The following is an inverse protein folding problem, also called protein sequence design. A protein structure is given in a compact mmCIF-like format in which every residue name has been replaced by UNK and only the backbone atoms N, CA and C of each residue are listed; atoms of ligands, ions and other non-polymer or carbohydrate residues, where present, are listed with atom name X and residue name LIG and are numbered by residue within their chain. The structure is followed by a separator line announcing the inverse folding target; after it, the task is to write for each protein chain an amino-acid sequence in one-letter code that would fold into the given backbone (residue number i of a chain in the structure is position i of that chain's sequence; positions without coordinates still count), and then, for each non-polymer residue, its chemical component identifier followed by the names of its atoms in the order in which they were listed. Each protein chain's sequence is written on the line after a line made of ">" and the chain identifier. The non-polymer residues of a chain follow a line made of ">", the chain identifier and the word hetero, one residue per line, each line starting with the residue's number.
data_IF_236986697726
#
_entry.id   IF_236986697726
#
_cell.length_a   1.000
_cell.length_b   1.000
_cell.length_c   1.000
_cell.angle_alpha   90.00
_cell.angle_beta   90.00
_cell.angle_gamma   90.00
#
_symmetry.space_group_name_H-M   'P 1'
#
loop_
_entity.id
_entity.type
_entity.pdbx_description
1 polymer ?
#
# COMPACT_ATOMS: atom_id res chain seq x y z
N UNK A 1 64.81 5.23 39.61
CA UNK A 1 64.13 5.60 38.47
C UNK A 1 62.37 5.81 38.57
N UNK A 2 61.98 6.63 37.67
CA UNK A 2 60.61 6.92 37.98
C UNK A 2 60.02 6.92 37.02
N UNK A 3 59.32 5.69 36.82
CA UNK A 3 57.98 5.76 35.54
C UNK A 3 56.79 6.58 35.80
N UNK A 4 56.83 7.70 34.76
CA UNK A 4 55.52 8.28 34.87
C UNK A 4 54.64 7.95 33.83
N UNK A 5 53.74 8.05 35.04
CA UNK A 5 52.32 7.46 34.59
C UNK A 5 51.81 8.21 33.26
N UNK A 6 51.50 8.04 32.20
CA UNK A 6 50.48 8.85 31.27
C UNK A 6 49.13 8.82 31.19
N UNK A 7 48.28 9.82 31.18
CA UNK A 7 46.75 9.79 31.71
C UNK A 7 46.18 9.17 30.66
N UNK A 8 45.15 7.80 30.63
CA UNK A 8 43.83 7.39 29.79
C UNK A 8 42.68 8.40 29.52
N UNK A 9 43.05 9.34 28.89
CA UNK A 9 41.72 10.42 28.84
C UNK A 9 41.53 10.88 27.54
N UNK A 10 41.59 10.06 26.56
CA UNK A 10 41.24 9.80 24.64
C UNK A 10 40.42 9.09 24.30
N UNK A 11 40.03 7.90 25.29
CA UNK A 11 38.87 6.91 25.04
C UNK A 11 37.39 7.08 25.17
N UNK A 12 36.78 8.01 26.03
CA UNK A 12 35.34 8.50 26.02
C UNK A 12 35.06 9.08 25.28
N UNK A 13 35.48 9.91 24.79
CA UNK A 13 34.73 10.56 23.91
C UNK A 13 34.68 10.10 22.07
N UNK A 14 35.60 9.40 21.74
CA UNK A 14 35.45 8.63 20.49
C UNK A 14 34.18 7.45 20.90
N UNK A 15 33.53 6.95 22.23
CA UNK A 15 32.47 5.83 22.00
C UNK A 15 31.43 6.97 21.42
N UNK A 16 31.39 8.28 22.10
CA UNK A 16 30.05 8.04 22.19
C UNK A 16 29.54 9.32 21.10
N UNK A 17 30.25 9.29 20.27
CA UNK A 17 30.42 10.00 18.28
C UNK A 17 29.74 8.66 17.68
N UNK A 18 30.52 7.50 17.93
CA UNK A 18 30.08 6.11 17.18
C UNK A 18 28.76 5.55 17.53
N UNK A 19 28.10 5.92 18.46
CA UNK A 19 26.83 5.22 19.03
C UNK A 19 26.00 6.36 18.35
N UNK A 20 26.09 7.56 18.04
CA UNK A 20 25.04 9.04 17.47
C UNK A 20 24.99 8.27 15.97
N UNK A 21 25.90 7.57 15.37
CA UNK A 21 25.86 7.27 13.85
C UNK A 21 25.52 6.45 13.84
N UNK A 22 24.98 5.31 14.75
CA UNK A 22 24.89 3.98 14.17
C UNK A 22 22.87 3.97 14.52
N UNK A 23 22.62 5.01 15.73
CA UNK A 23 21.16 4.89 15.30
C UNK A 23 20.39 5.47 14.74
N UNK A 24 20.97 7.08 14.07
CA UNK A 24 20.56 6.98 12.47
C UNK A 24 20.56 6.54 11.18
N UNK A 25 21.68 5.34 11.53
CA UNK A 25 21.81 4.24 10.34
C UNK A 25 20.33 3.36 10.44
N UNK A 26 20.24 3.34 11.53
CA UNK A 26 18.82 1.82 11.65
C UNK A 26 17.73 2.45 11.52
N UNK A 27 17.12 3.45 11.27
CA UNK A 27 15.92 4.55 10.87
C UNK A 27 15.73 3.71 9.41
N UNK A 28 14.32 3.59 9.06
CA UNK A 28 14.11 3.73 7.67
C UNK A 28 12.58 4.07 7.72
N UNK A 29 11.95 5.25 6.48
CA UNK A 29 13.22 6.06 5.98
C UNK A 29 14.31 6.40 6.92
N UNK A 30 15.45 6.41 6.54
CA UNK A 30 16.19 7.83 6.81
C UNK A 30 15.58 9.20 7.48
N UNK A 31 15.47 9.69 8.23
CA UNK A 31 14.99 11.08 8.17
C UNK A 31 15.78 11.95 7.49
N UNK A 32 15.40 13.35 7.72
CA UNK A 32 15.99 14.54 6.90
C UNK A 32 17.32 14.66 8.00
N UNK A 33 16.36 15.11 9.20
CA UNK A 33 17.80 15.66 10.25
C UNK A 33 17.69 14.71 11.60
N UNK A 34 18.99 14.32 11.97
CA UNK A 34 19.23 13.19 13.26
C UNK A 34 19.88 13.85 14.37
N UNK A 35 19.53 14.30 15.68
CA UNK A 35 20.78 15.02 16.69
C UNK A 35 20.64 14.46 17.69
N UNK A 36 21.52 13.45 18.07
CA UNK A 36 21.62 12.71 19.30
C UNK A 36 21.99 13.60 20.47
N UNK A 37 21.17 13.08 21.45
CA UNK A 37 21.06 13.54 23.22
C UNK A 37 21.56 12.70 24.23
N UNK A 38 22.12 12.82 25.13
CA UNK A 38 22.19 12.40 26.04
C UNK A 38 21.32 12.11 27.16
N UNK A 39 20.91 10.60 27.56
CA UNK A 39 20.16 9.76 27.99
C UNK A 39 19.03 9.52 27.57
N UNK A 40 17.69 9.06 27.78
CA UNK A 40 16.49 7.87 27.32
C UNK A 40 15.39 8.28 27.84
N UNK A 41 14.45 8.53 27.58
CA UNK A 41 12.97 8.53 27.43
C UNK A 41 12.72 6.72 27.59
N UNK A 42 11.96 6.31 28.74
CA UNK A 42 11.98 5.07 29.23
C UNK A 42 10.42 5.02 29.08
N UNK A 43 9.51 4.55 28.40
CA UNK A 43 7.98 4.50 28.44
C UNK A 43 7.63 3.51 29.48
N UNK A 44 8.16 2.41 30.08
CA UNK A 44 8.37 1.77 30.76
C UNK A 44 8.56 1.60 32.20
N UNK A 45 9.67 2.29 32.57
CA UNK A 45 10.30 2.14 33.65
C UNK A 45 9.40 3.06 34.90
N UNK A 46 8.34 4.38 34.69
CA UNK A 46 7.74 5.03 35.48
C UNK A 46 6.44 6.00 34.54
N UNK A 47 5.21 5.97 35.57
CA UNK A 47 4.29 6.98 34.93
C UNK A 47 4.71 8.23 34.27
N UNK A 48 4.10 8.01 33.21
CA UNK A 48 4.31 9.73 32.97
C UNK A 48 2.86 10.36 32.04
N UNK A 49 2.98 11.49 32.27
CA UNK A 49 1.65 12.31 31.87
C UNK A 49 1.56 12.82 30.61
N UNK A 50 0.31 12.21 29.30
CA UNK A 50 0.01 12.58 28.37
C UNK A 50 -0.84 13.91 28.06
N UNK A 51 0.24 14.56 27.57
CA UNK A 51 -1.16 16.14 27.11
C UNK A 51 -0.98 15.92 25.15
N UNK A 52 -2.11 16.12 25.19
CA UNK A 52 -2.75 16.44 23.42
C UNK A 52 -3.47 17.71 23.25
N UNK A 53 -2.56 18.39 22.61
CA UNK A 53 -2.39 19.76 21.88
C UNK A 53 -3.10 19.94 20.83
N UNK A 54 -2.83 18.43 20.12
CA UNK A 54 -3.04 18.15 18.50
C UNK A 54 -4.82 17.67 18.33
N UNK A 55 -5.61 17.88 19.45
CA UNK A 55 -6.68 17.20 19.06
C UNK A 55 -6.61 16.07 18.35
N UNK A 56 -8.00 16.01 17.45
CA UNK A 56 -8.37 14.24 17.04
C UNK A 56 -7.28 13.81 16.50
N UNK A 57 -6.16 14.54 15.40
CA UNK A 57 -5.32 14.24 14.42
C UNK A 57 -4.14 13.88 15.48
N UNK A 58 -4.22 13.52 17.00
CA UNK A 58 -3.08 12.99 17.53
C UNK A 58 -4.08 11.60 18.62
N UNK A 59 -5.18 11.82 18.47
CA UNK A 59 -5.81 11.03 19.56
C UNK A 59 -5.94 9.36 18.69
N UNK A 60 -5.69 8.64 17.86
CA UNK A 60 -5.76 7.53 16.98
C UNK A 60 -4.19 6.54 16.92
N UNK A 61 -3.71 7.92 17.42
CA UNK A 61 -1.94 7.34 16.95
C UNK A 61 -1.29 6.16 18.36
N UNK A 62 -1.47 6.67 19.47
CA UNK A 62 -1.40 5.98 20.45
C UNK A 62 -2.21 4.49 21.06
N UNK A 63 -1.76 3.47 20.84
CA UNK A 63 -2.80 2.46 21.60
C UNK A 63 -3.01 2.59 22.73
N UNK A 64 -4.04 2.29 23.26
CA UNK A 64 -4.62 2.17 24.86
C UNK A 64 -3.14 1.59 25.65
N UNK A 65 -1.94 0.30 24.99
CA UNK A 65 -1.46 -0.37 25.33
C UNK A 65 -0.46 0.63 25.66
N UNK A 66 -0.06 1.74 24.43
CA UNK A 66 1.39 2.42 24.85
C UNK A 66 1.23 3.48 26.52
N UNK A 67 -0.45 3.80 26.35
CA UNK A 67 -0.36 4.98 27.87
C UNK A 67 -1.15 3.93 28.82
N UNK A 68 -1.45 2.72 29.32
CA UNK A 68 -1.15 2.08 30.29
C UNK A 68 -1.47 2.45 31.53
N UNK A 69 -0.07 3.21 31.96
CA UNK A 69 0.70 3.76 32.37
C UNK A 69 0.94 5.30 32.79
N UNK A 70 0.12 5.71 32.02
CA UNK A 70 -0.32 7.54 32.12
C UNK A 70 -0.95 8.02 33.15
N UNK A 71 -0.34 8.57 34.15
CA UNK A 71 -0.77 9.57 35.51
C UNK A 71 -0.61 10.84 35.58
N UNK A 72 -1.60 11.47 35.85
CA UNK A 72 -1.57 13.11 35.58
C UNK A 72 -0.45 13.65 36.85
N UNK A 73 -0.11 13.06 37.99
CA UNK A 73 1.32 13.08 38.90
C UNK A 73 3.11 12.70 38.71
N UNK A 74 2.74 12.76 36.77
CA UNK A 74 4.06 11.76 36.56
C UNK A 74 4.85 13.22 36.35
N UNK A 75 6.23 13.30 36.94
CA UNK A 75 7.23 14.60 36.80
C UNK A 75 7.80 14.05 35.01
N UNK A 76 7.30 13.43 34.19
CA UNK A 76 8.25 12.80 33.23
C UNK A 76 6.42 12.87 32.05
N UNK A 77 6.89 13.67 30.56
CA UNK A 77 5.68 13.89 29.99
C UNK A 77 5.73 13.18 28.69
N UNK A 78 4.99 12.94 27.93
CA UNK A 78 4.42 12.68 26.57
C UNK A 78 3.53 13.64 26.00
N UNK A 79 4.03 14.63 25.20
CA UNK A 79 3.50 15.79 24.29
C UNK A 79 3.08 15.92 23.10
N UNK A 80 1.89 15.75 22.69
CA UNK A 80 1.50 16.16 21.02
C UNK A 80 1.02 17.22 20.62
N UNK A 81 1.84 18.41 19.51
CA UNK A 81 1.40 19.47 19.51
C UNK A 81 1.25 19.51 18.13
N UNK A 82 0.46 20.64 17.43
CA UNK A 82 0.62 20.81 16.23
C UNK A 82 1.54 21.52 15.69
N UNK A 83 2.26 21.42 14.34
CA UNK A 83 3.19 21.91 13.73
C UNK A 83 2.65 22.72 13.12
N UNK A 84 2.50 24.27 13.23
CA UNK A 84 2.23 25.24 12.41
C UNK A 84 3.47 25.82 11.43
N UNK A 85 3.00 26.09 10.68
CA UNK A 85 3.76 26.67 8.95
C UNK A 85 5.36 25.49 8.89
N UNK A 86 4.97 24.32 8.87
CA UNK A 86 5.43 23.03 8.23
C UNK A 86 5.48 22.97 6.63
N UNK A 87 6.52 22.59 6.08
CA UNK A 87 6.71 22.47 4.87
C UNK A 87 6.16 21.37 4.18
N UNK A 88 5.55 20.73 4.69
CA UNK A 88 4.70 19.89 4.28
C UNK A 88 3.64 19.30 5.04
N UNK A 89 2.68 18.60 4.44
CA UNK A 89 1.64 18.20 5.80
C UNK A 89 2.00 16.90 6.36
N UNK A 90 2.87 16.21 5.71
CA UNK A 90 3.50 15.20 6.28
C UNK A 90 4.81 15.50 7.13
N UNK A 91 4.90 16.55 7.67
CA UNK A 91 6.11 16.85 8.43
C UNK A 91 6.35 17.01 9.72
N UNK A 92 6.81 16.33 10.29
CA UNK A 92 6.96 15.96 11.90
C UNK A 92 8.35 16.23 12.48
N UNK A 93 8.40 16.78 13.88
CA UNK A 93 9.58 16.42 14.76
C UNK A 93 9.51 16.09 15.97
N UNK A 94 10.49 15.50 16.53
CA UNK A 94 10.54 14.90 17.45
C UNK A 94 11.19 15.43 18.23
N UNK A 95 11.20 16.01 19.69
CA UNK A 95 12.20 16.15 20.88
C UNK A 95 12.34 15.07 21.55
N UNK A 96 13.14 14.55 22.10
CA UNK A 96 13.05 13.47 23.26
C UNK A 96 14.34 13.65 23.93
N UNK A 97 14.05 13.80 25.50
CA UNK A 97 14.70 14.24 26.70
C UNK A 97 15.20 13.03 27.58
N UNK A 98 15.23 12.49 28.70
CA UNK A 98 14.77 11.91 29.71
C UNK A 98 13.16 12.34 30.54
N UNK A 99 12.93 13.46 30.21
CA UNK A 99 11.41 13.80 31.09
C UNK A 99 10.76 13.85 30.05
N UNK A 100 10.89 14.25 28.63
CA UNK A 100 10.16 14.32 27.59
C UNK A 100 10.05 13.78 26.36
N UNK A 101 8.78 13.46 25.97
CA UNK A 101 8.96 13.01 24.40
C UNK A 101 7.86 13.94 23.91
N UNK A 102 8.00 14.54 23.04
CA UNK A 102 7.31 16.17 22.14
C UNK A 102 7.49 15.80 20.55
N UNK A 103 6.52 15.20 20.17
CA UNK A 103 6.05 14.85 19.12
C UNK A 103 4.96 15.92 18.34
N UNK A 104 5.51 16.69 17.42
CA UNK A 104 5.00 17.71 16.70
C UNK A 104 5.25 17.57 15.28
N UNK A 105 3.50 17.67 14.87
CA UNK A 105 3.47 17.10 13.66
C UNK A 105 2.25 18.02 12.63
N UNK A 106 2.28 17.98 11.47
CA UNK A 106 1.59 19.05 10.78
C UNK A 106 -0.14 18.26 10.67
N UNK A 107 0.05 17.00 10.14
CA UNK A 107 -1.05 16.41 10.32
C UNK A 107 -1.34 14.96 11.27
N UNK A 108 -2.31 14.21 11.25
CA UNK A 108 -2.55 12.64 11.40
C UNK A 108 -1.58 11.90 10.76
N UNK A 109 -1.42 12.11 9.70
CA UNK A 109 -0.62 11.29 9.01
C UNK A 109 0.77 11.49 9.47
N UNK A 110 1.16 12.69 9.76
CA UNK A 110 2.40 12.80 10.19
C UNK A 110 2.73 12.76 11.74
N UNK A 111 1.85 13.07 12.41
CA UNK A 111 2.24 12.05 13.39
C UNK A 111 2.22 10.65 13.61
N UNK A 112 1.55 9.66 12.91
CA UNK A 112 1.38 8.44 13.03
C UNK A 112 2.98 8.05 12.36
N UNK A 113 3.89 8.84 11.43
CA UNK A 113 4.57 8.48 10.88
C UNK A 113 6.25 9.13 11.99
N UNK A 114 5.92 10.36 12.40
CA UNK A 114 6.43 10.55 14.02
C UNK A 114 6.56 8.86 14.90
N UNK A 115 5.54 8.77 15.82
CA UNK A 115 5.16 7.31 15.79
C UNK A 115 6.18 6.41 15.35
N UNK A 116 5.66 6.08 14.18
CA UNK A 116 6.62 5.00 13.77
C UNK A 116 7.94 5.06 13.84
N UNK A 117 8.34 6.64 13.76
CA UNK A 117 9.78 6.51 13.80
C UNK A 117 10.43 6.65 15.30
N UNK A 118 9.34 6.68 16.75
CA UNK A 118 9.62 6.64 18.13
C UNK A 118 9.41 4.58 18.15
N UNK A 119 8.72 4.20 17.38
CA UNK A 119 8.81 2.81 17.48
C UNK A 119 10.05 1.90 17.17
N UNK A 120 10.42 2.40 16.21
CA UNK A 120 11.93 1.83 15.47
C UNK A 120 12.55 2.45 16.34
N UNK A 121 12.60 3.44 17.04
CA UNK A 121 13.82 3.90 18.15
C UNK A 121 13.61 2.98 19.39
N UNK A 122 12.09 2.80 19.97
CA UNK A 122 12.28 2.02 20.71
C UNK A 122 12.49 0.64 20.65
N UNK A 123 13.91 0.40 21.95
CA UNK A 123 14.62 -0.95 22.22
C UNK A 123 13.25 -2.11 22.63
N UNK A 124 14.12 -3.31 22.67
CA UNK A 124 13.48 -4.07 23.73
C UNK A 124 12.35 -4.29 25.16
N UNK A 125 13.41 -3.50 25.84
CA UNK A 125 13.01 -2.84 27.18
C UNK A 125 11.95 -1.70 27.44
N UNK A 126 11.50 -0.81 26.07
CA UNK A 126 10.77 0.61 25.97
C UNK A 126 11.46 1.44 26.05
N UNK A 127 12.80 1.40 26.12
CA UNK A 127 13.62 2.74 26.12
C UNK A 127 14.03 3.32 24.65
N UNK A 128 13.72 4.92 24.73
CA UNK A 128 14.04 5.72 23.47
C UNK A 128 14.99 6.42 23.50
N UNK A 129 15.99 6.30 22.48
CA UNK A 129 17.25 7.15 23.03
C UNK A 129 16.95 8.67 22.80
N UNK A 130 17.40 9.68 23.64
CA UNK A 130 17.47 10.91 23.76
C UNK A 130 17.76 11.48 22.20
N UNK A 131 16.81 12.57 21.80
CA UNK A 131 17.34 12.84 20.09
C UNK A 131 16.60 13.70 19.66
N UNK A 132 17.45 14.91 18.80
CA UNK A 132 16.33 15.35 18.26
C UNK A 132 15.89 15.25 16.58
N UNK A 133 14.74 15.08 16.15
CA UNK A 133 14.62 14.34 14.36
C UNK A 133 13.27 16.12 14.11
N UNK A 134 14.23 16.09 12.71
CA UNK A 134 12.97 17.09 11.81
C UNK A 134 13.11 16.07 10.57
N UNK A 135 12.37 16.02 9.83
CA UNK A 135 11.35 14.98 9.23
C UNK A 135 10.08 15.52 8.30
N UNK A 136 10.30 15.10 6.60
CA UNK A 136 9.42 15.01 6.06
C UNK A 136 9.78 13.97 4.85
N UNK A 137 8.88 13.18 3.83
CA UNK A 137 8.84 12.76 2.73
C UNK A 137 9.40 13.73 2.10
N UNK A 138 10.61 12.72 1.26
CA UNK A 138 10.90 13.12 -0.11
C UNK A 138 9.58 13.50 -0.81
N UNK A 139 9.12 11.95 -1.01
CA UNK A 139 8.02 11.99 -2.34
C UNK A 139 6.43 11.46 -1.63
N UNK A 140 5.81 12.46 -2.12
CA UNK A 140 3.86 12.27 -1.28
C UNK A 140 3.38 11.04 -2.24
N UNK A 141 4.12 10.34 -3.15
CA UNK A 141 3.59 8.80 -3.47
C UNK A 141 4.74 7.82 -2.99
N UNK A 142 4.17 7.31 -1.74
CA UNK A 142 4.95 6.00 -1.51
C UNK A 142 4.18 4.77 -1.73
N UNK A 143 4.25 3.94 -2.87
CA UNK A 143 3.61 2.89 -3.15
C UNK A 143 4.35 1.62 -3.14
N UNK A 144 3.41 0.20 -2.35
CA UNK A 144 3.75 -1.02 -3.23
C UNK A 144 3.17 -1.21 -4.11
N UNK A 145 3.09 -2.23 -4.88
CA UNK A 145 2.64 -2.83 -5.66
C UNK A 145 2.57 -4.58 -5.14
N UNK A 146 1.60 -5.41 -5.06
CA UNK A 146 0.48 -6.49 -5.03
C UNK A 146 0.31 -7.01 -6.04
N UNK A 147 0.90 -8.26 -6.89
CA UNK A 147 -0.14 -8.85 -7.62
C UNK A 147 -1.00 -10.09 -7.01
N UNK A 148 -2.15 -9.95 -6.82
CA UNK A 148 -2.69 -10.92 -6.39
C UNK A 148 -3.41 -11.86 -7.60
N UNK A 149 -3.42 -11.39 -8.49
CA UNK A 149 -3.55 -12.16 -10.35
C UNK A 149 -3.08 -13.57 -10.06
N UNK A 150 -2.07 -12.96 -10.57
CA UNK A 150 -1.34 -14.21 -10.82
C UNK A 150 -0.87 -15.22 -9.41
N UNK A 151 -0.88 -14.89 -8.27
CA UNK A 151 -0.78 -15.41 -7.09
C UNK A 151 -1.94 -15.10 -6.17
N UNK A 152 -3.03 -15.58 -6.05
CA UNK A 152 -3.93 -15.39 -5.02
C UNK A 152 -2.99 -15.63 -3.52
N UNK A 153 -3.18 -14.22 -2.84
CA UNK A 153 -3.00 -14.07 -1.34
C UNK A 153 -3.70 -14.18 -0.51
N UNK A 154 -4.06 -14.87 0.64
CA UNK A 154 -5.01 -14.24 1.62
C UNK A 154 -5.58 -13.51 2.28
N UNK A 155 -6.60 -12.56 2.50
CA UNK A 155 -6.53 -11.41 3.21
C UNK A 155 -5.44 -10.86 4.46
N UNK A 156 -5.44 -12.21 5.12
CA UNK A 156 -4.41 -12.40 6.32
C UNK A 156 -2.63 -11.74 6.05
N UNK A 157 -2.65 -12.07 4.52
CA UNK A 157 -1.07 -11.58 3.86
C UNK A 157 -1.26 -10.06 4.01
N UNK A 158 -2.15 -9.88 3.27
CA UNK A 158 -2.23 -8.51 2.95
C UNK A 158 -2.41 -7.47 3.76
N UNK A 159 -2.81 -7.83 5.06
CA UNK A 159 -3.32 -7.38 6.17
C UNK A 159 -1.73 -7.17 6.72
N UNK A 160 -0.74 -8.08 7.13
CA UNK A 160 0.70 -8.02 7.56
C UNK A 160 1.45 -7.50 6.58
N UNK A 161 0.97 -7.11 5.49
CA UNK A 161 1.90 -6.38 3.99
C UNK A 161 1.67 -5.09 4.46
N UNK A 162 0.05 -4.45 4.71
CA UNK A 162 0.02 -3.25 5.15
C UNK A 162 0.53 -2.59 6.87
N UNK A 163 0.77 -3.76 7.30
CA UNK A 163 1.36 -3.55 8.75
C UNK A 163 2.77 -3.16 8.38
N UNK A 164 3.57 -4.02 8.03
CA UNK A 164 4.69 -4.00 7.56
C UNK A 164 5.57 -2.42 6.60
N UNK A 165 4.13 -2.31 5.91
CA UNK A 165 4.42 -0.64 4.72
C UNK A 165 4.20 0.58 5.72
N UNK A 166 3.12 0.55 6.73
CA UNK A 166 2.86 1.12 7.69
C UNK A 166 3.86 1.75 8.50
N UNK A 167 4.70 0.74 8.88
CA UNK A 167 6.24 0.99 9.62
C UNK A 167 6.98 1.33 8.93
N UNK A 168 7.59 1.37 7.56
CA UNK A 168 8.34 1.85 6.69
C UNK A 168 7.70 3.20 6.03
N UNK A 169 6.42 3.74 6.65
CA UNK A 169 5.79 4.94 5.94
C UNK A 169 5.50 4.92 4.82
N UNK A 170 4.84 3.89 3.59
CA UNK A 170 4.53 3.75 2.99
C UNK A 170 2.97 4.08 2.93
N UNK A 171 2.44 5.13 1.76
CA UNK A 171 1.07 5.89 2.17
C UNK A 171 -0.27 5.08 0.71
N UNK A 172 0.58 4.00 -0.09
CA UNK A 172 -0.78 3.92 -0.96
C UNK A 172 -0.30 2.20 -1.26
N UNK A 173 -1.14 1.49 -1.27
CA UNK A 173 -1.36 -0.25 -1.58
C UNK A 173 -1.76 0.00 -3.13
N UNK A 174 -1.06 -0.10 -4.07
CA UNK A 174 -1.38 -0.65 -5.32
C UNK A 174 -1.92 -2.73 -5.31
N UNK A 175 -2.74 -2.58 -5.89
CA UNK A 175 -3.51 -3.98 -5.39
C UNK A 175 -3.67 -4.22 -6.69
N UNK A 176 -3.28 -5.19 -7.53
CA UNK A 176 -3.06 -5.69 -9.07
C UNK A 176 -4.36 -6.93 -8.60
N UNK A 177 -5.35 -6.74 -9.00
CA UNK A 177 -6.33 -7.49 -8.62
C UNK A 177 -6.78 -8.21 -9.97
N UNK A 178 -6.67 -7.83 -11.19
CA UNK A 178 -7.04 -8.50 -12.59
C UNK A 178 -6.01 -9.08 -13.05
N UNK A 179 -6.40 -9.97 -13.92
CA UNK A 179 -5.01 -10.11 -15.09
C UNK A 179 -5.19 -11.71 -15.73
N UNK A 180 -4.88 -12.09 -16.17
CA UNK A 180 -5.33 -13.42 -17.56
C UNK A 180 -4.91 -14.47 -16.35
N UNK A 181 -4.37 -14.76 -15.49
CA UNK A 181 -4.37 -15.54 -13.93
C UNK A 181 -5.42 -15.78 -13.44
N UNK A 182 -6.18 -14.37 -13.14
CA UNK A 182 -7.10 -14.82 -12.45
C UNK A 182 -7.77 -13.32 -12.24
N UNK A 183 -8.74 -13.48 -12.10
CA UNK A 183 -9.98 -12.30 -11.30
C UNK A 183 -9.95 -12.57 -10.26
N UNK A 184 -9.96 -11.41 -8.95
CA UNK A 184 -9.46 -11.37 -7.63
C UNK A 184 -10.53 -10.89 -6.94
N UNK A 185 -11.83 -9.97 -7.46
CA UNK A 185 -12.71 -9.39 -6.77
C UNK A 185 -14.09 -9.62 -7.17
N UNK A 186 -14.70 -9.69 -6.26
CA UNK A 186 -16.33 -10.20 -6.34
C UNK A 186 -17.40 -8.86 -7.27
N UNK A 187 -17.93 -8.85 -8.37
CA UNK A 187 -18.42 -8.08 -9.35
C UNK A 187 -20.08 -9.00 -9.14
N UNK A 188 -21.06 -8.31 -8.22
CA UNK A 188 -22.22 -9.43 -7.78
C UNK A 188 -23.29 -9.14 -9.67
N UNK A 189 -23.14 -8.16 -10.43
CA UNK A 189 -23.25 -7.74 -11.97
C UNK A 189 -22.88 -8.81 -12.32
N UNK A 190 -21.58 -9.39 -12.38
CA UNK A 190 -20.80 -10.36 -13.62
C UNK A 190 -20.28 -11.54 -12.70
N UNK A 191 -21.17 -12.85 -12.58
CA UNK A 191 -20.77 -13.92 -11.09
C UNK A 191 -19.84 -14.98 -12.00
N UNK A 192 -20.08 -14.48 -13.05
CA UNK A 192 -18.62 -16.02 -13.83
C UNK A 192 -17.41 -15.15 -13.62
N UNK A 193 -16.78 -14.19 -13.29
CA UNK A 193 -15.92 -13.01 -13.38
C UNK A 193 -15.20 -14.25 -11.58
N UNK A 194 -16.36 -14.56 -10.83
CA UNK A 194 -15.61 -15.80 -9.43
C UNK A 194 -15.45 -16.84 -9.89
N UNK A 195 -17.00 -16.97 -10.44
CA UNK A 195 -17.19 -19.20 -10.02
C UNK A 195 -16.35 -19.40 -11.40
N UNK A 196 -15.54 -18.60 -12.30
CA UNK A 196 -14.60 -19.09 -13.33
C UNK A 196 -13.64 -18.27 -13.27
N UNK A 197 -13.49 -17.51 -13.55
CA UNK A 197 -12.37 -16.16 -14.02
C UNK A 197 -11.50 -16.36 -13.08
N UNK A 198 -11.91 -16.89 -11.64
CA UNK A 198 -10.53 -16.70 -10.38
C UNK A 198 -10.29 -17.85 -10.08
N UNK A 199 -9.93 -18.88 -11.13
CA UNK A 199 -10.20 -21.10 -10.84
C UNK A 199 -9.16 -21.10 -11.74
N UNK A 200 -7.81 -21.77 -11.64
CA UNK A 200 -7.55 -22.79 -12.52
C UNK A 200 -6.58 -23.68 -11.90
N UNK A 201 -6.73 -25.02 -13.14
CA UNK A 201 -6.42 -26.29 -12.50
C UNK A 201 -4.95 -26.37 -12.03
N UNK A 202 -3.68 -25.34 -12.20
CA UNK A 202 -2.27 -25.54 -11.99
C UNK A 202 -2.48 -24.11 -11.15
N UNK A 203 -1.45 -24.77 -9.49
CA UNK A 203 -0.88 -23.81 -8.83
C UNK A 203 -0.05 -22.45 -9.54
N UNK A 204 0.92 -22.66 -9.86
CA UNK A 204 1.71 -22.09 -10.42
C UNK A 204 1.50 -21.53 -12.06
N UNK A 205 1.65 -19.86 -12.04
CA UNK A 205 1.39 -19.58 -13.37
C UNK A 205 2.09 -19.93 -14.77
N UNK A 206 3.54 -20.86 -14.53
CA UNK A 206 4.06 -21.41 -15.39
C UNK A 206 3.67 -22.85 -16.00
N UNK A 207 3.32 -23.35 -14.83
CA UNK A 207 2.76 -24.43 -15.44
C UNK A 207 1.28 -24.74 -16.40
N UNK A 208 0.70 -23.89 -15.43
CA UNK A 208 -0.65 -22.93 -16.32
C UNK A 208 -0.58 -22.83 -17.78
N UNK A 209 0.55 -21.80 -17.72
CA UNK A 209 0.72 -21.01 -19.38
C UNK A 209 1.08 -22.62 -20.19
N UNK A 210 2.32 -22.63 -19.46
CA UNK A 210 2.67 -24.46 -20.59
C UNK A 210 1.43 -25.44 -20.70
N UNK A 211 0.25 -25.68 -19.84
CA UNK A 211 -0.57 -26.81 -19.78
C UNK A 211 -1.84 -25.66 -20.83
N UNK A 212 -1.91 -24.68 -21.61
CA UNK A 212 -2.57 -24.10 -22.37
C UNK A 212 -4.02 -23.32 -21.86
N UNK A 213 -3.25 -22.74 -20.46
CA UNK A 213 -4.08 -21.48 -19.77
C UNK A 213 -5.85 -21.42 -19.46
N UNK A 214 -6.14 -22.85 -18.77
CA UNK A 214 -7.28 -23.36 -18.84
C UNK A 214 -7.81 -22.61 -17.31
N UNK A 215 -9.22 -22.59 -17.54
CA UNK A 215 -9.54 -22.24 -15.78
C UNK A 215 -10.87 -23.58 -15.77
N UNK A 216 -10.85 -23.34 -14.11
CA UNK A 216 -11.73 -24.17 -13.57
C UNK A 216 -12.73 -23.57 -12.96
N UNK A 217 -13.44 -24.05 -12.80
CA UNK A 217 -15.08 -23.69 -11.94
C UNK A 217 -15.15 -23.31 -10.57
N UNK A 218 -15.25 -22.61 -10.03
CA UNK A 218 -15.26 -22.71 -8.49
C UNK A 218 -15.41 -24.26 -7.77
N UNK A 219 -14.76 -24.74 -6.72
CA UNK A 219 -15.18 -25.90 -6.19
C UNK A 219 -14.68 -27.42 -6.91
N UNK A 220 -13.75 -27.15 -8.19
CA UNK A 220 -13.63 -28.47 -8.79
C UNK A 220 -12.20 -28.42 -7.84
N UNK A 221 -11.95 -29.88 -8.16
CA UNK A 221 -11.11 -30.49 -7.12
C UNK A 221 -9.86 -30.59 -7.44
N UNK A 222 -8.71 -29.53 -6.55
CA UNK A 222 -7.61 -29.52 -6.85
C UNK A 222 -7.12 -28.51 -7.47
N UNK A 223 -8.39 -27.53 -7.91
CA UNK A 223 -8.06 -25.92 -8.44
C UNK A 223 -7.69 -25.08 -7.57
N UNK A 224 -6.82 -24.14 -7.93
CA UNK A 224 -6.45 -23.36 -7.28
C UNK A 224 -6.52 -21.73 -7.55
N UNK A 225 -6.80 -21.11 -6.56
CA UNK A 225 -7.34 -19.55 -7.12
C UNK A 225 -7.93 -19.09 -6.10
N UNK A 226 -8.93 -17.83 -6.00
CA UNK A 226 -9.74 -17.61 -5.20
C UNK A 226 -9.98 -16.08 -5.70
N UNK A 227 -10.86 -15.51 -4.71
CA UNK A 227 -11.46 -13.92 -4.78
C UNK A 227 -11.53 -13.60 -3.31
N UNK A 228 -11.53 -11.94 -3.29
CA UNK A 228 -12.16 -11.20 -2.18
C UNK A 228 -13.39 -11.02 -2.03
N UNK A 229 -14.35 -11.08 -1.28
CA UNK A 229 -15.80 -10.61 -1.51
C UNK A 229 -15.80 -8.77 -1.42
N UNK A 230 -16.82 -8.35 -1.50
CA UNK A 230 -16.78 -6.72 -1.58
C UNK A 230 -16.39 -6.10 -0.17
N UNK A 231 -16.82 -7.20 1.03
CA UNK A 231 -16.92 -7.14 2.33
C UNK A 231 -15.44 -7.15 2.76
N UNK A 232 -15.18 -8.13 2.30
CA UNK A 232 -13.54 -8.81 2.91
C UNK A 232 -12.81 -7.39 2.39
N UNK A 233 -12.99 -6.99 1.03
CA UNK A 233 -12.18 -5.31 0.69
C UNK A 233 -12.49 -3.95 1.35
N UNK A 234 -13.35 -4.17 1.93
CA UNK A 234 -13.92 -3.04 2.53
C UNK A 234 -13.33 -2.86 3.87
N UNK A 235 -13.34 -4.22 4.44
CA UNK A 235 -12.52 -4.23 5.37
C UNK A 235 -10.93 -4.01 5.82
N UNK A 236 -10.23 -4.48 4.55
CA UNK A 236 -8.99 -4.33 4.06
C UNK A 236 -8.79 -2.94 4.18
N UNK A 237 -10.17 -2.16 3.40
CA UNK A 237 -9.62 -0.98 3.29
C UNK A 237 -9.75 -0.16 4.64
N UNK A 238 -10.57 -0.35 5.88
CA UNK A 238 -10.46 -0.07 6.77
C UNK A 238 -9.72 -0.03 7.77
N UNK A 239 -9.20 -1.17 7.45
CA UNK A 239 -8.03 -1.74 8.05
C UNK A 239 -6.46 -1.02 7.46
N UNK A 240 -6.33 -0.40 6.52
CA UNK A 240 -5.56 0.21 5.26
C UNK A 240 -5.48 1.86 5.94
N UNK A 241 -6.33 1.88 5.67
CA UNK A 241 -6.89 3.59 6.28
C UNK A 241 -6.49 4.16 8.05
N UNK A 242 -7.08 3.06 8.83
CA UNK A 242 -6.38 3.08 10.41
C UNK A 242 -4.88 3.35 10.19
N UNK A 243 -4.25 2.40 9.43
CA UNK A 243 -2.52 2.87 9.37
C UNK A 243 -2.05 3.74 8.41
N UNK A 244 -2.91 4.65 7.71
CA UNK A 244 -2.38 5.75 6.78
C UNK A 244 -2.17 5.24 5.75
N UNK A 245 -2.87 3.91 5.16
CA UNK A 245 -2.39 3.89 3.74
C UNK A 245 -3.74 3.47 3.12
N UNK A 246 -3.54 3.91 1.78
CA UNK A 246 -4.84 4.04 1.02
C UNK A 246 -4.37 2.98 -0.52
N UNK A 247 -5.88 2.42 -0.20
CA UNK A 247 -5.25 1.19 -1.23
C UNK A 247 -5.92 1.65 -2.59
N UNK A 248 -5.14 1.47 -4.03
CA UNK A 248 -5.24 1.88 -4.95
C UNK A 248 -5.69 0.74 -5.81
N UNK A 249 -6.53 0.27 -6.47
CA UNK A 249 -7.35 -1.30 -6.95
C UNK A 249 -7.01 -1.24 -8.43
N UNK A 250 -6.34 -2.18 -9.21
CA UNK A 250 -6.53 -1.92 -10.56
C UNK A 250 -6.84 -2.72 -11.30
N UNK A 251 -7.86 -2.85 -12.31
CA UNK A 251 -8.56 -3.21 -13.05
C UNK A 251 -8.03 -3.25 -14.48
N UNK A 252 -7.44 -4.44 -15.48
CA UNK A 252 -7.28 -4.29 -16.46
C UNK A 252 -7.56 -4.11 -17.56
N UNK A 253 -7.74 -3.41 -18.47
CA UNK A 253 -7.97 -3.08 -19.64
C UNK A 253 -7.10 -2.67 -20.86
N UNK A 254 -7.03 -2.87 -22.06
CA UNK A 254 -7.81 -3.66 -22.53
C UNK A 254 -7.61 -5.01 -22.49
N UNK A 255 -5.88 -5.11 -22.28
CA UNK A 255 -5.05 -6.33 -22.50
C UNK A 255 -5.25 -7.24 -20.85
N UNK A 256 -4.48 -8.31 -21.23
CA UNK A 256 -4.16 -8.87 -19.58
C UNK A 256 -5.76 -9.77 -19.34
N UNK A 257 -6.92 -9.77 -20.05
CA UNK A 257 -8.03 -9.70 -20.03
C UNK A 257 -8.94 -11.11 -20.41
N UNK A 258 -8.00 -12.31 -20.49
CA UNK A 258 -8.23 -13.44 -21.15
C UNK A 258 -9.20 -14.49 -19.98
N UNK A 259 -9.00 -13.50 -18.75
CA UNK A 259 -9.96 -14.33 -17.49
C UNK A 259 -11.50 -14.38 -17.88
N UNK A 260 -11.50 -12.92 -18.01
CA UNK A 260 -12.83 -11.85 -18.04
C UNK A 260 -13.53 -12.61 -19.71
N UNK A 261 -12.63 -13.04 -20.86
CA UNK A 261 -13.11 -12.81 -22.33
C UNK A 261 -13.25 -14.38 -22.38
N UNK A 262 -12.93 -16.00 -21.51
CA UNK A 262 -13.07 -16.84 -21.29
C UNK A 262 -14.60 -16.84 -20.62
N UNK A 263 -14.92 -15.96 -19.74
CA UNK A 263 -15.81 -16.07 -19.18
C UNK A 263 -16.69 -15.36 -19.66
N UNK A 264 -16.92 -13.98 -20.16
CA UNK A 264 -17.69 -13.67 -20.75
C UNK A 264 -16.75 -13.05 -22.85
N UNK A 265 -17.14 -14.89 -23.31
CA UNK A 265 -16.74 -14.15 -25.03
C UNK A 265 -17.25 -13.13 -25.68
N UNK A 266 -18.30 -12.74 -25.11
CA UNK A 266 -18.83 -12.21 -25.90
C UNK A 266 -18.49 -10.13 -26.24
N UNK A 267 -17.63 -10.03 -24.81
CA UNK A 267 -16.42 -8.91 -24.98
C UNK A 267 -15.32 -9.05 -25.93
N UNK A 268 -15.06 -10.12 -26.22
CA UNK A 268 -14.32 -9.97 -27.27
C UNK A 268 -14.30 -10.22 -28.86
N UNK A 269 -13.20 -9.62 -29.82
CA UNK A 269 -13.42 -9.38 -31.20
C UNK A 269 -14.35 -11.05 -32.10
N UNK A 270 -13.72 -12.02 -31.32
CA UNK A 270 -13.72 -12.83 -31.96
C UNK A 270 -15.42 -14.02 -31.39
N UNK A 271 -15.49 -13.53 -29.93
CA UNK A 271 -16.97 -14.14 -29.57
C UNK A 271 -16.82 -15.44 -28.79
N UNK A 272 -15.63 -16.07 -29.15
CA UNK A 272 -14.63 -17.53 -28.58
C UNK A 272 -14.05 -17.69 -27.48
N UNK A 273 -14.34 -17.94 -26.37
CA UNK A 273 -13.27 -18.48 -25.26
C UNK A 273 -11.74 -18.69 -25.77
N UNK A 274 -10.90 -18.45 -25.06
CA UNK A 274 -9.42 -18.59 -25.13
C UNK A 274 -8.66 -18.67 -26.52
N UNK A 275 -9.85 -17.37 -27.03
CA UNK A 275 -8.90 -16.95 -28.47
C UNK A 275 -8.52 -15.75 -28.42
N UNK A 276 -8.49 -14.96 -27.89
CA UNK A 276 -8.49 -13.26 -27.73
C UNK A 276 -7.90 -12.92 -26.05
N UNK A 277 -6.91 -12.37 -25.84
CA UNK A 277 -6.51 -11.91 -24.36
C UNK A 277 -6.61 -10.33 -24.09
N UNK A 278 -7.41 -9.54 -25.52
CA UNK A 278 -7.92 -8.31 -25.18
C UNK A 278 -9.37 -8.15 -25.21
N UNK A 279 -9.62 -6.82 -24.57
CA UNK A 279 -11.29 -6.80 -25.17
C UNK A 279 -11.12 -6.40 -26.52
N UNK A 280 -12.85 -6.03 -26.93
CA UNK A 280 -12.84 -5.36 -27.61
C UNK A 280 -13.40 -3.91 -28.34
N UNK A 281 -12.43 -2.87 -28.42
CA UNK A 281 -13.03 -1.29 -27.98
C UNK A 281 -13.57 -1.00 -29.15
N UNK A 282 -14.52 -1.57 -30.36
CA UNK A 282 -15.57 -1.34 -31.15
C UNK A 282 -16.89 -1.66 -30.57
N UNK A 283 -16.61 -2.53 -29.62
CA UNK A 283 -18.54 -3.19 -29.09
C UNK A 283 -18.83 -2.42 -27.91
N UNK A 284 -19.78 -1.78 -28.08
CA UNK A 284 -20.35 -0.78 -26.93
C UNK A 284 -20.61 -2.01 -25.71
N UNK A 285 -20.57 -2.96 -25.75
CA UNK A 285 -20.79 -4.33 -25.00
C UNK A 285 -19.43 -3.79 -23.74
N UNK A 286 -18.26 -3.74 -24.58
CA UNK A 286 -16.98 -4.05 -23.76
C UNK A 286 -17.37 -2.28 -22.93
N UNK A 287 -17.52 -1.48 -23.05
CA UNK A 287 -18.13 -0.35 -22.20
C UNK A 287 -18.92 0.10 -21.50
N UNK A 288 -20.18 -0.74 -21.52
CA UNK A 288 -21.57 -1.05 -19.97
C UNK A 288 -20.91 -1.91 -19.47
N UNK A 289 -19.50 -3.09 -19.79
CA UNK A 289 -19.09 -4.08 -19.07
C UNK A 289 -18.39 -3.05 -18.09
N UNK A 290 -17.33 -2.88 -18.83
CA UNK A 290 -16.25 -1.99 -17.61
C UNK A 290 -16.47 -0.95 -16.40
N UNK A 291 -18.04 -0.08 -17.33
CA UNK A 291 -18.34 0.99 -16.11
C UNK A 291 -19.06 -0.03 -15.74
N UNK A 292 -19.64 -0.69 -15.55
CA UNK A 292 -20.39 -1.22 -14.81
C UNK A 292 -19.53 -2.02 -13.36
N UNK A 293 -18.49 -2.64 -13.84
CA UNK A 293 -17.26 -3.46 -13.24
C UNK A 293 -16.52 -1.74 -12.03
N UNK A 294 -16.16 -0.81 -12.70
CA UNK A 294 -15.90 0.19 -12.21
C UNK A 294 -16.67 0.44 -11.69
N UNK A 295 -18.40 0.92 -11.41
CA UNK A 295 -18.73 1.31 -10.58
C UNK A 295 -18.86 0.35 -9.31
N UNK A 296 -18.43 -0.84 -9.24
CA UNK A 296 -18.72 -1.96 -7.94
C UNK A 296 -17.32 -1.40 -7.49
N UNK A 297 -16.62 -1.53 -8.66
CA UNK A 297 -15.53 -0.63 -7.63
C UNK A 297 -14.98 0.37 -6.87
N UNK A 298 -15.58 1.60 -6.99
CA UNK A 298 -15.98 2.65 -6.51
C UNK A 298 -16.10 2.85 -5.05
N UNK A 299 -17.33 1.68 -5.21
CA UNK A 299 -18.42 1.49 -3.96
C UNK A 299 -17.82 0.52 -2.80
N UNK A 300 -16.58 0.44 -3.17
CA UNK A 300 -15.95 -0.39 -2.51
C UNK A 300 -14.25 0.25 -2.20
N UNK A 301 -13.76 0.88 -2.70
CA UNK A 301 -12.40 1.68 -2.72
C UNK A 301 -12.52 3.25 -2.67
N UNK A 302 -12.83 4.18 -1.61
CA UNK A 302 -12.54 5.29 -1.30
C UNK A 302 -11.45 5.93 -2.01
N UNK A 303 -10.99 5.56 -2.93
CA UNK A 303 -9.43 5.68 -3.35
C UNK A 303 -10.06 6.80 -4.34
N UNK A 304 -9.19 8.33 -4.42
CA UNK A 304 -9.45 8.94 -5.36
C UNK A 304 -8.75 8.64 -7.12
N UNK A 305 -7.53 7.45 -6.96
CA UNK A 305 -7.42 6.74 -8.06
C UNK A 305 -7.80 5.82 -8.55
N UNK A 306 -8.33 5.11 -9.29
CA UNK A 306 -8.02 3.85 -9.80
C UNK A 306 -7.04 3.51 -11.56
N UNK A 307 -6.11 2.43 -10.78
CA UNK A 307 -4.87 1.88 -12.17
C UNK A 307 -6.14 1.34 -13.21
N UNK A 308 -6.19 1.51 -14.78
CA UNK A 308 -6.78 0.63 -15.40
C UNK A 308 -6.13 -0.15 -16.34
N UNK A 309 -4.79 -0.20 -15.93
CA UNK A 309 -3.47 -0.89 -16.72
C UNK A 309 -3.45 -0.46 -17.55
N UNK A 310 -3.49 -0.84 -19.14
CA UNK A 310 -3.07 -0.45 -20.07
C UNK A 310 -1.49 -1.22 -21.12
N UNK A 311 -1.40 -2.00 -20.37
CA UNK A 311 -0.10 -2.34 -20.58
C UNK A 311 -0.04 -3.17 -21.45
N UNK A 312 0.86 -3.59 -22.37
CA UNK A 312 1.27 -5.05 -23.26
C UNK A 312 -0.22 -5.41 -24.41
N UNK A 313 -1.18 -4.85 -24.22
CA UNK A 313 -2.49 -4.96 -25.74
C UNK A 313 -1.82 -5.64 -26.44
N UNK A 314 -1.91 -6.99 -27.02
CA UNK A 314 -1.40 -7.43 -28.25
C UNK A 314 -2.42 -6.65 -29.98
N UNK A 315 -3.58 -6.18 -29.84
CA UNK A 315 -4.44 -5.95 -30.50
C UNK A 315 -4.39 -6.20 -31.71
N UNK A 316 -4.18 -7.37 -31.91
CA UNK A 316 -3.66 -8.65 -33.19
C UNK A 316 -5.30 -8.45 -33.79
N UNK A 317 -6.36 -8.99 -33.30
CA UNK A 317 -7.48 -9.35 -33.76
C UNK A 317 -8.62 -7.93 -33.81
N UNK A 318 -7.78 -6.52 -33.62
CA UNK A 318 -9.20 -5.37 -33.73
C UNK A 318 -8.72 -4.99 -35.20
N UNK A 319 -7.84 -5.51 -36.23
CA UNK A 319 -7.60 -4.67 -37.51
C UNK A 319 -8.44 -5.63 -38.17
N UNK A 320 -8.90 -7.10 -38.13
CA UNK A 320 -10.53 -7.63 -38.79
C UNK A 320 -11.08 -7.69 -38.01
N UNK A 321 -11.76 -7.16 -37.21
CA UNK A 321 -13.22 -6.93 -36.38
C UNK A 321 -13.61 -5.94 -36.72
N UNK A 322 -15.01 -6.32 -37.58
CA UNK A 322 -15.48 -5.02 -38.09
C UNK A 322 -15.76 -4.12 -37.26
N UNK A 323 -16.50 -4.30 -36.06
CA UNK A 323 -16.47 -3.37 -35.17
C UNK A 323 -15.24 -1.99 -34.59
N UNK A 324 -14.48 -3.08 -34.40
CA UNK A 324 -12.87 -2.16 -34.35
C UNK A 324 -12.50 -1.61 -35.26
N UNK A 325 -12.60 -1.94 -36.68
CA UNK A 325 -12.24 -1.26 -38.16
C UNK A 325 -13.36 0.22 -38.05
N UNK A 326 -14.75 -0.02 -37.97
CA UNK A 326 -15.57 0.81 -38.13
C UNK A 326 -15.29 1.90 -36.96
N UNK A 327 -15.28 1.74 -35.60
CA UNK A 327 -14.63 2.60 -34.34
C UNK A 327 -12.87 3.55 -34.92
N UNK A 328 -12.36 3.05 -35.79
CA UNK A 328 -11.31 3.49 -36.00
C UNK A 328 -11.48 4.45 -36.96
N UNK A 329 -12.30 4.03 -38.10
CA UNK A 329 -12.51 5.13 -39.44
C UNK A 329 -13.27 6.25 -38.95
N UNK A 330 -14.25 6.03 -37.90
CA UNK A 330 -15.24 7.12 -37.12
C UNK A 330 -14.06 8.26 -36.15
N UNK A 331 -12.96 7.36 -35.97
CA UNK A 331 -12.13 8.65 -35.03
C UNK A 331 -11.09 8.81 -35.85
N UNK A 332 -10.80 8.38 -36.70
CA UNK A 332 -9.43 8.58 -37.96
C UNK A 332 -8.41 8.51 -37.12
N UNK A 333 -8.45 7.35 -36.38
CA UNK A 333 -7.42 6.49 -36.05
C UNK A 333 -6.71 4.95 -36.40
N UNK A 334 -5.78 4.74 -35.50
CA UNK A 334 -5.31 3.34 -36.57
C UNK A 334 -5.53 2.11 -35.11
N UNK A 335 -5.32 1.15 -34.40
CA UNK A 335 -4.63 0.78 -33.42
C UNK A 335 -4.51 0.93 -32.06
N UNK A 336 -3.61 1.62 -32.12
CA UNK A 336 -3.07 2.29 -31.26
C UNK A 336 -3.97 3.46 -30.37
N UNK A 337 -4.24 4.46 -31.96
CA UNK A 337 -5.62 5.21 -31.13
C UNK A 337 -6.60 4.68 -30.92
N UNK A 338 -6.89 3.92 -30.97
CA UNK A 338 -8.12 2.80 -30.83
C UNK A 338 -8.40 2.77 -29.08
N UNK A 339 -6.78 2.44 -28.58
CA UNK A 339 -6.87 2.09 -27.48
C UNK A 339 -6.56 3.23 -26.77
N UNK A 340 -5.86 4.01 -26.91
CA UNK A 340 -5.76 5.18 -26.24
C UNK A 340 -7.27 6.23 -26.29
N UNK A 341 -8.33 6.23 -27.06
CA UNK A 341 -9.49 6.33 -26.90
C UNK A 341 -10.78 5.51 -25.63
N UNK A 342 -9.94 4.20 -26.02
CA UNK A 342 -10.91 3.08 -24.63
C UNK A 342 -10.19 3.63 -23.59
N UNK A 343 -8.88 3.97 -23.41
CA UNK A 343 -8.48 4.06 -22.06
C UNK A 343 -8.82 5.80 -21.46
N UNK A 344 -9.04 6.76 -22.73
CA UNK A 344 -9.25 8.02 -22.13
C UNK A 344 -11.01 8.06 -22.01
N UNK A 345 -11.71 6.95 -22.01
CA UNK A 345 -13.46 6.65 -21.71
C UNK A 345 -13.01 6.78 -20.13
N UNK A 346 -12.26 5.85 -19.61
CA UNK A 346 -12.46 5.90 -17.94
C UNK A 346 -11.87 6.44 -17.33
#
# INVERSE_FOLDING_TARGET
>A
MTTKSVPTLFLTAGLSLLSCGALAQGLLPKPQSFTARKGAFDVNAAAFKVVNEAGDDARNIYSAACFAKASDNAGRVVRFVRLENASSTEAYRLHITPDTLLVSAASADAFRYAWQTVEQLKNRKGVVPACDIDDAPAYRWRSLMIDVSRHFQPISFLKKQIDVMSEYKFNRLHLHLTDAAGWRMEIKRYPRLTNLAAWRPERTWKEWGKNGSKYAKEGTEGAYGGYYTQEQLRDLVSYAAERGITIVPEIEMPGHSAEVLTAYPELSCTHEPYKQMDFCPGSVATYDFLENVLKEVMDVFPSKYIHVGGDEADKASWPSCPLCQEKMRELGCDKDGLQAHLIAHF
#
